data_IF_932713121203
#
_entry.id   IF_932713121203
#
_cell.length_a   1.000
_cell.length_b   1.000
_cell.length_c   1.000
_cell.angle_alpha   90.00
_cell.angle_beta   90.00
_cell.angle_gamma   90.00
#
_symmetry.space_group_name_H-M   'P 1'
#
loop_
_entity.id
_entity.type
_entity.pdbx_description
1 polymer ?
#
# COMPACT_ATOMS: atom_id res chain seq x y z
N UNK A 1 20.23 8.44 9.27
CA UNK A 1 20.06 8.27 7.80
C UNK A 1 20.94 7.70 7.05
N UNK A 2 22.50 8.05 6.76
CA UNK A 2 23.69 7.36 6.24
C UNK A 2 23.44 5.71 6.56
N UNK A 3 23.15 5.38 7.16
CA UNK A 3 23.37 3.87 7.54
C UNK A 3 21.76 3.01 6.94
N UNK A 4 20.82 3.73 6.77
CA UNK A 4 19.31 3.58 6.02
C UNK A 4 19.56 3.28 4.76
N UNK A 5 20.00 4.66 4.07
CA UNK A 5 20.41 4.90 2.60
C UNK A 5 21.74 3.49 2.05
N UNK A 6 22.91 3.30 3.11
CA UNK A 6 23.94 2.24 3.04
C UNK A 6 22.91 0.76 2.29
N UNK A 7 22.09 0.25 3.59
CA UNK A 7 21.00 -0.46 3.46
C UNK A 7 20.25 -0.67 2.17
N UNK A 8 19.82 0.31 1.92
CA UNK A 8 19.33 0.25 1.02
C UNK A 8 19.87 0.69 -0.71
N UNK A 9 20.71 1.24 -0.90
CA UNK A 9 22.09 0.84 -2.22
C UNK A 9 22.78 -0.28 -1.79
N UNK A 10 23.02 -0.93 -0.82
CA UNK A 10 23.47 -2.49 -0.90
C UNK A 10 22.50 -3.30 -1.41
N UNK A 11 20.85 -2.67 -1.63
CA UNK A 11 20.05 -3.87 -1.88
C UNK A 11 19.20 -3.51 -2.71
N UNK A 12 19.80 -2.29 -4.23
CA UNK A 12 18.95 -1.89 -5.12
C UNK A 12 18.82 -2.84 -6.06
N UNK A 13 19.23 -4.21 -6.09
CA UNK A 13 18.52 -5.45 -6.70
C UNK A 13 17.39 -5.41 -6.58
N UNK A 14 16.33 -5.19 -5.67
CA UNK A 14 14.94 -5.20 -5.28
C UNK A 14 14.22 -3.55 -6.00
N UNK A 15 14.72 -2.98 -6.44
CA UNK A 15 14.28 -1.68 -6.64
C UNK A 15 13.04 -1.64 -7.82
N UNK A 16 12.26 -3.08 -8.09
CA UNK A 16 11.48 -3.16 -8.93
C UNK A 16 10.00 -3.01 -8.30
N UNK A 17 10.38 -3.90 -6.54
CA UNK A 17 9.27 -4.62 -5.49
C UNK A 17 9.23 -3.32 -5.09
N UNK A 18 10.16 -2.45 -4.40
CA UNK A 18 9.87 -0.88 -4.17
C UNK A 18 9.23 -0.10 -4.73
N UNK A 19 9.36 0.04 -6.27
CA UNK A 19 8.62 0.96 -7.00
C UNK A 19 7.23 0.15 -6.74
N UNK A 20 6.99 -1.15 -6.87
CA UNK A 20 5.24 -1.91 -6.84
C UNK A 20 4.89 -1.41 -5.93
N UNK A 21 5.42 -1.72 -4.70
CA UNK A 21 4.86 -1.36 -3.22
C UNK A 21 4.66 0.05 -3.22
N UNK A 22 5.54 0.90 -3.76
CA UNK A 22 5.12 2.33 -3.62
C UNK A 22 3.99 2.96 -4.65
N UNK A 23 3.84 2.29 -5.72
CA UNK A 23 2.63 2.55 -6.49
C UNK A 23 0.97 1.82 -5.69
N UNK A 24 1.17 0.62 -5.24
CA UNK A 24 0.09 -0.12 -4.65
C UNK A 24 -0.41 1.02 -3.25
N UNK A 25 0.53 1.61 -2.73
CA UNK A 25 0.48 2.48 -1.47
C UNK A 25 -0.14 3.66 -1.62
N UNK A 26 0.22 4.51 -2.99
CA UNK A 26 -0.10 5.47 -3.44
C UNK A 26 -1.28 5.34 -4.39
N UNK A 27 -2.19 4.20 -4.68
CA UNK A 27 -3.37 3.78 -5.28
C UNK A 27 -4.13 3.86 -4.03
N UNK A 28 -3.57 2.93 -2.80
CA UNK A 28 -4.59 2.95 -1.77
C UNK A 28 -4.67 4.43 -1.21
N UNK A 29 -3.58 5.13 -1.04
CA UNK A 29 -4.00 6.37 -0.46
C UNK A 29 -4.81 7.53 -1.22
N UNK A 30 -4.97 7.38 -2.58
CA UNK A 30 -5.64 7.92 -3.72
C UNK A 30 -7.78 7.40 -2.79
N UNK A 31 -7.44 5.91 -3.46
CA UNK A 31 -8.77 5.86 -2.99
C UNK A 31 -9.68 5.76 -1.24
N UNK A 32 -8.39 6.14 -0.39
CA UNK A 32 -9.09 6.62 1.01
C UNK A 32 -9.40 7.98 1.19
N UNK A 33 -8.94 8.67 0.06
CA UNK A 33 -9.33 9.78 -0.18
C UNK A 33 -10.95 9.65 -0.89
N UNK A 34 -11.28 8.69 -1.14
CA UNK A 34 -12.08 8.86 -2.29
C UNK A 34 -13.40 8.57 -1.51
N UNK A 35 -13.63 8.32 -0.52
CA UNK A 35 -14.24 7.67 0.47
C UNK A 35 -14.74 8.88 1.41
N UNK A 36 -14.16 9.98 2.12
CA UNK A 36 -15.02 10.93 2.80
C UNK A 36 -15.70 12.27 1.73
N UNK A 37 -14.83 12.25 0.56
CA UNK A 37 -15.65 12.97 -0.29
C UNK A 37 -17.08 12.51 -0.79
N UNK A 38 -17.29 11.01 -1.08
CA UNK A 38 -18.67 9.97 -1.29
C UNK A 38 -19.54 10.35 -0.08
N UNK A 39 -18.57 10.30 1.25
CA UNK A 39 -19.43 10.13 2.00
C UNK A 39 -20.37 11.64 2.52
N UNK A 40 -19.84 12.47 1.93
CA UNK A 40 -20.13 14.08 2.12
C UNK A 40 -21.13 14.27 0.90
N UNK A 41 -20.99 13.37 -0.01
CA UNK A 41 -22.73 13.50 -0.83
C UNK A 41 -23.75 12.99 -0.87
N UNK A 42 -23.28 11.48 0.43
CA UNK A 42 -24.03 10.89 1.01
C UNK A 42 -24.91 11.99 1.51
N UNK A 43 -24.67 12.55 2.65
CA UNK A 43 -25.04 13.56 3.82
C UNK A 43 -25.44 15.00 3.18
N UNK A 44 -25.29 15.11 1.85
CA UNK A 44 -26.38 16.17 1.28
C UNK A 44 -27.11 15.58 0.86
N UNK A 45 -27.31 14.47 0.27
CA UNK A 45 -28.71 13.84 -0.08
C UNK A 45 -29.31 13.44 0.69
N UNK A 46 -29.09 12.85 2.06
CA UNK A 46 -30.21 12.98 3.63
C UNK A 46 -30.67 13.85 4.08
N UNK A 47 -29.70 15.17 3.87
CA UNK A 47 -30.53 16.04 3.84
C UNK A 47 -31.69 17.21 3.59
N UNK A 48 -31.74 16.25 1.54
CA UNK A 48 -32.94 16.44 1.25
C UNK A 48 -34.04 15.92 1.90
N UNK A 49 -34.30 15.41 2.77
CA UNK A 49 -35.33 15.09 3.48
C UNK A 49 -36.01 13.69 2.21
N UNK A 50 -37.41 14.38 2.23
CA UNK A 50 -38.62 13.57 1.24
C UNK A 50 -38.13 13.75 0.28
N UNK A 51 -37.24 14.75 -0.41
CA UNK A 51 -36.72 14.95 -1.81
C UNK A 51 -35.42 13.71 -2.17
N UNK A 52 -34.98 13.12 -1.12
CA UNK A 52 -33.85 13.02 -1.26
C UNK A 52 -34.00 11.27 -2.18
N UNK A 53 -33.25 11.21 -3.22
CA UNK A 53 -32.93 10.34 -4.40
C UNK A 53 -32.50 9.00 -3.33
N UNK A 54 -33.49 7.90 -3.17
CA UNK A 54 -32.96 6.66 -2.93
C UNK A 54 -32.05 5.64 -3.81
N UNK A 55 -32.43 6.08 -5.01
CA UNK A 55 -31.49 5.66 -5.98
C UNK A 55 -29.99 6.20 -5.98
N UNK A 56 -29.51 7.04 -6.17
CA UNK A 56 -28.09 8.01 -6.07
C UNK A 56 -27.61 7.41 -4.92
N UNK A 57 -28.43 7.81 -3.37
CA UNK A 57 -27.58 6.90 -1.95
C UNK A 57 -27.24 5.49 -2.26
N UNK A 58 -27.65 4.45 -2.82
CA UNK A 58 -27.26 2.97 -3.22
C UNK A 58 -26.45 3.29 -4.01
N UNK A 59 -26.54 4.17 -5.16
CA UNK A 59 -25.13 4.15 -5.99
C UNK A 59 -24.13 4.49 -5.38
N UNK A 60 -24.22 5.86 -4.19
CA UNK A 60 -22.63 6.07 -3.78
C UNK A 60 -22.15 5.25 -2.26
N UNK A 61 -23.55 4.40 -2.05
CA UNK A 61 -22.94 2.99 -0.98
C UNK A 61 -22.42 2.19 -1.74
N UNK A 62 -22.70 1.46 -2.97
CA UNK A 62 -21.79 0.57 -4.05
C UNK A 62 -21.09 0.78 -4.93
N UNK A 63 -20.33 2.53 -4.57
CA UNK A 63 -18.93 3.62 -5.14
C UNK A 63 -18.04 3.15 -3.87
N UNK A 64 -18.66 3.55 -2.72
CA UNK A 64 -17.89 3.35 -0.93
C UNK A 64 -17.58 1.60 -1.40
N UNK A 65 -17.86 1.02 -1.23
CA UNK A 65 -18.11 -0.71 -1.36
C UNK A 65 -16.96 -1.52 -2.50
N UNK A 66 -16.97 -0.64 -3.66
CA UNK A 66 -15.70 -1.09 -4.41
C UNK A 66 -14.57 -0.38 -4.13
N UNK A 67 -14.53 1.13 -3.49
CA UNK A 67 -13.31 1.62 -3.42
C UNK A 67 -12.63 0.53 -1.84
N UNK A 68 -13.68 0.20 -0.92
CA UNK A 68 -12.94 -1.17 -0.34
C UNK A 68 -12.85 -2.04 -0.57
N UNK A 69 -13.47 -2.52 -1.58
CA UNK A 69 -13.08 -3.75 -2.05
C UNK A 69 -11.30 -3.32 -2.64
N UNK A 70 -11.26 -2.66 -3.84
CA UNK A 70 -10.30 -2.17 -4.17
C UNK A 70 -8.95 -2.08 -3.25
N UNK A 71 -9.42 -0.88 -2.32
CA UNK A 71 -8.08 -0.94 -1.22
C UNK A 71 -7.75 -2.31 -0.58
N UNK A 72 -8.90 -3.23 -0.26
CA UNK A 72 -8.16 -4.41 0.02
C UNK A 72 -7.57 -5.38 -1.07
N UNK A 73 -8.15 -5.42 -1.82
CA UNK A 73 -6.98 -6.24 -2.79
C UNK A 73 -5.74 -5.82 -3.00
N UNK A 74 -5.83 -4.27 -3.47
CA UNK A 74 -4.28 -3.65 -3.66
C UNK A 74 -3.68 -4.06 -2.27
N UNK A 75 -4.14 -4.04 -1.37
CA UNK A 75 -3.35 -4.28 0.25
C UNK A 75 -3.15 -5.60 0.18
N UNK A 76 -3.72 -6.45 -0.26
CA UNK A 76 -3.35 -8.28 -0.45
C UNK A 76 -2.26 -8.66 -1.43
N UNK A 77 -1.94 -7.40 -2.44
CA UNK A 77 -1.26 -7.92 -3.49
C UNK A 77 0.04 -7.20 -3.26
N UNK A 78 0.06 -6.08 -2.53
CA UNK A 78 1.27 -4.69 -2.10
C UNK A 78 1.68 -5.42 -1.13
N UNK A 79 1.09 -5.97 0.08
CA UNK A 79 1.81 -6.67 1.22
C UNK A 79 2.35 -8.07 0.74
N UNK A 80 1.81 -8.91 -0.25
CA UNK A 80 2.70 -9.84 -0.29
C UNK A 80 4.01 -9.46 -1.48
N UNK A 81 3.81 -8.16 -1.62
CA UNK A 81 5.12 -7.69 -2.55
C UNK A 81 6.09 -7.29 -1.33
N UNK A 82 5.62 -6.91 0.13
CA UNK A 82 6.27 -6.27 0.83
C UNK A 82 6.74 -7.65 1.27
N UNK A 83 6.05 -8.72 1.56
CA UNK A 83 6.29 -9.95 2.21
C UNK A 83 7.73 -10.53 1.60
N UNK A 84 7.71 -10.33 0.69
CA UNK A 84 9.03 -10.70 -0.93
C UNK A 84 10.31 -9.96 -0.60
N UNK A 85 10.05 -8.80 -0.21
CA UNK A 85 10.77 -7.46 -0.05
C UNK A 85 11.53 -8.26 0.94
N UNK A 86 10.73 -8.40 2.64
CA UNK A 86 11.62 -8.58 3.65
C UNK A 86 12.18 -9.39 3.65
N UNK A 87 11.72 -10.75 3.18
CA UNK A 87 12.46 -12.30 2.72
C UNK A 87 13.70 -12.04 2.03
N UNK A 88 14.05 -11.51 0.84
CA UNK A 88 14.98 -11.19 -0.10
C UNK A 88 16.03 -9.83 0.64
N UNK A 89 15.49 -9.16 1.63
CA UNK A 89 16.34 -8.32 2.09
C UNK A 89 17.26 -9.32 3.56
N UNK A 90 16.70 -9.57 3.85
CA UNK A 90 17.02 -10.88 5.02
C UNK A 90 18.03 -11.69 4.86
N UNK A 91 17.76 -12.32 3.41
CA UNK A 91 18.67 -13.27 2.91
C UNK A 91 20.19 -12.74 2.23
N UNK A 92 20.20 -11.76 1.68
CA UNK A 92 20.90 -10.62 1.17
C UNK A 92 21.64 -9.88 1.76
N UNK A 93 21.31 -9.50 3.30
CA UNK A 93 21.87 -9.22 4.18
C UNK A 93 22.29 -10.07 5.40
N UNK A 94 22.29 -11.62 5.46
CA UNK A 94 22.62 -12.57 6.07
C UNK A 94 23.92 -12.90 5.06
N UNK A 95 23.82 -13.33 4.16
CA UNK A 95 25.03 -13.54 2.82
C UNK A 95 25.93 -12.99 3.19
N UNK A 96 25.95 -11.35 3.52
CA UNK A 96 26.96 -10.36 3.13
C UNK A 96 27.79 -10.54 5.12
N UNK A 97 26.72 -10.60 5.61
CA UNK A 97 27.33 -10.61 6.83
C UNK A 97 28.05 -12.06 7.44
N UNK A 98 27.72 -12.95 6.77
CA UNK A 98 28.44 -14.28 6.59
C UNK A 98 29.94 -13.90 5.89
N UNK A 99 29.88 -13.63 4.93
CA UNK A 99 30.62 -13.60 4.14
C UNK A 99 32.03 -12.74 4.92
N UNK A 100 31.59 -11.72 5.57
CA UNK A 100 32.38 -11.02 6.00
C UNK A 100 33.30 -11.56 7.44
N UNK A 101 32.47 -12.47 8.01
CA UNK A 101 32.79 -13.20 9.51
C UNK A 101 33.52 -13.75 8.91
N UNK A 102 33.90 -14.43 7.66
CA UNK A 102 34.83 -15.34 7.73
C UNK A 102 35.92 -15.59 6.65
N UNK A 103 35.88 -13.99 6.34
CA UNK A 103 36.93 -12.95 5.77
C UNK A 103 38.17 -12.39 7.27
N UNK A 104 36.98 -12.46 8.52
CA UNK A 104 38.36 -12.27 9.85
C UNK A 104 39.07 -12.93 10.23
N UNK A 105 40.56 -13.02 10.42
CA UNK A 105 41.35 -13.79 10.90
C UNK A 105 41.54 -14.19 12.52
N UNK A 106 41.40 -15.84 12.12
CA UNK A 106 40.93 -16.23 13.25
C UNK A 106 41.96 -16.42 14.61
#
# INVERSE_FOLDING_TARGET
MKYLWKILSSTSSLWRLYVAVSVASVAIAVLNLLTPALTGWAIDELRKGTGARVGYMILIALAIFFIDLGVTFINNIGGYWGDQISARLYKLLGENYYRQLLELPQ
#
